data_IF_189135685906
#
_entry.id   IF_189135685906
#
_cell.length_a   1.000
_cell.length_b   1.000
_cell.length_c   1.000
_cell.angle_alpha   90.00
_cell.angle_beta   90.00
_cell.angle_gamma   90.00
#
_symmetry.space_group_name_H-M   'P 1'
#
loop_
_entity.id
_entity.type
_entity.pdbx_description
1 polymer ?
#
# COMPACT_ATOMS: atom_id res chain seq x y z
N UNK A 1 -9.14 6.86 -8.16
CA UNK A 1 -9.66 6.42 -6.58
C UNK A 1 -8.49 6.49 -5.73
N UNK A 2 -8.71 7.26 -4.49
CA UNK A 2 -7.45 7.93 -3.61
C UNK A 2 -7.42 7.07 -2.69
N UNK A 3 -6.23 6.04 -2.28
CA UNK A 3 -5.77 5.31 -1.71
C UNK A 3 -5.31 6.04 -0.08
N UNK A 4 -6.25 5.47 0.92
CA UNK A 4 -5.89 6.10 2.45
C UNK A 4 -4.80 4.88 3.47
N UNK A 5 -4.71 4.25 3.17
CA UNK A 5 -4.00 2.97 3.96
C UNK A 5 -3.29 2.04 2.72
N UNK A 6 -2.32 1.88 3.34
CA UNK A 6 -1.48 0.07 2.39
C UNK A 6 -0.95 -0.72 4.00
N UNK A 7 -1.53 -1.87 3.45
CA UNK A 7 -0.21 -2.83 4.10
C UNK A 7 0.21 -3.84 3.03
N UNK A 8 1.19 -4.92 3.87
CA UNK A 8 1.58 -6.20 3.50
C UNK A 8 0.42 -6.91 2.87
N UNK A 9 0.45 -7.56 1.95
CA UNK A 9 -0.43 -8.51 1.54
C UNK A 9 -0.92 -10.19 1.55
N UNK A 10 -0.92 -10.92 1.49
CA UNK A 10 -0.88 -12.41 0.77
C UNK A 10 -0.60 -12.49 -0.16
N UNK A 11 0.18 -13.46 -1.10
CA UNK A 11 -0.11 -13.35 -2.72
C UNK A 11 -1.10 -13.59 -2.99
N UNK A 12 -0.95 -12.77 -4.68
CA UNK A 12 -2.43 -12.95 -5.40
C UNK A 12 -2.82 -14.24 -5.71
N UNK A 13 -3.88 -14.21 -5.62
CA UNK A 13 -4.52 -15.85 -6.09
C UNK A 13 -3.78 -16.41 -7.39
N UNK A 14 -3.20 -17.55 -7.41
CA UNK A 14 -2.05 -18.28 -8.34
C UNK A 14 -0.54 -18.05 -8.22
N UNK A 15 -0.57 -16.82 -7.53
CA UNK A 15 0.96 -16.53 -6.87
C UNK A 15 1.50 -17.55 -6.28
N UNK A 16 2.76 -18.11 -5.87
CA UNK A 16 3.39 -18.37 -4.86
C UNK A 16 3.50 -17.78 -3.62
N UNK A 17 3.28 -18.82 -2.72
CA UNK A 17 3.65 -18.29 -0.86
C UNK A 17 4.78 -17.26 -0.86
N UNK A 18 4.66 -16.48 -0.50
CA UNK A 18 5.91 -16.06 0.31
C UNK A 18 6.07 -14.49 -0.61
N UNK A 19 5.69 -14.38 -2.41
CA UNK A 19 5.38 -13.42 -3.01
C UNK A 19 5.22 -12.10 -2.72
N UNK A 20 5.82 -10.89 -2.43
CA UNK A 20 5.69 -9.78 -2.21
C UNK A 20 4.26 -8.92 -2.94
N UNK A 21 3.38 -8.29 -2.25
CA UNK A 21 2.61 -7.51 -2.55
C UNK A 21 2.12 -6.80 -1.96
N UNK A 22 1.45 -5.80 -2.13
CA UNK A 22 0.98 -4.37 -1.18
C UNK A 22 -0.87 -4.10 -1.52
N UNK A 23 -1.78 -4.50 -0.44
CA UNK A 23 -2.96 -4.08 -0.62
C UNK A 23 -3.22 -2.87 -0.04
N UNK A 24 -3.96 -1.98 -1.12
CA UNK A 24 -4.12 -0.76 -0.81
C UNK A 24 -5.43 -0.45 -0.50
N UNK A 25 -6.16 0.09 0.23
CA UNK A 25 -7.35 0.44 0.69
C UNK A 25 -8.12 1.62 0.67
N UNK A 26 -9.01 1.91 -0.54
CA UNK A 26 -9.34 3.18 -0.40
C UNK A 26 -10.77 4.08 0.66
N UNK A 27 -10.86 5.03 0.25
CA UNK A 27 -11.93 5.78 1.58
C UNK A 27 -13.21 4.65 1.95
N UNK A 28 -13.78 4.00 0.49
CA UNK A 28 -14.55 3.01 0.52
C UNK A 28 -14.53 1.64 1.46
N UNK A 29 -13.09 1.24 1.48
CA UNK A 29 -12.54 0.46 1.75
C UNK A 29 -12.29 -0.90 0.94
N UNK A 30 -12.74 -0.17 -0.11
CA UNK A 30 -12.39 -0.92 -1.56
C UNK A 30 -10.79 -1.54 -1.29
N UNK A 31 -10.42 -2.87 -1.61
CA UNK A 31 -9.06 -3.34 -2.03
C UNK A 31 -8.70 -3.18 -3.00
N UNK A 32 -7.39 -2.67 -3.79
CA UNK A 32 -6.91 -3.07 -4.61
C UNK A 32 -5.31 -3.99 -4.17
N UNK A 33 -5.07 -4.87 -4.74
CA UNK A 33 -3.63 -5.96 -4.39
C UNK A 33 -3.00 -5.70 -5.83
N UNK A 34 -1.91 -5.28 -5.49
CA UNK A 34 -0.22 -4.87 -6.56
C UNK A 34 0.31 -5.99 -5.81
N UNK A 35 0.41 -7.20 -7.28
CA UNK A 35 1.53 -8.04 -7.67
C UNK A 35 2.06 -7.92 -9.13
N UNK A 36 3.25 -8.62 -8.89
CA UNK A 36 4.30 -8.58 -10.22
C UNK A 36 4.91 -7.16 -9.94
N UNK A 37 5.64 -6.68 -11.03
CA UNK A 37 6.94 -5.38 -11.31
C UNK A 37 7.63 -5.65 -10.23
N UNK A 38 7.86 -4.08 -9.98
CA UNK A 38 9.04 -3.96 -9.70
C UNK A 38 8.50 -3.17 -8.23
N UNK A 39 8.96 -3.67 -7.19
CA UNK A 39 8.58 -2.81 -5.23
C UNK A 39 8.10 -1.45 -5.44
N UNK A 40 9.18 -0.66 -6.39
CA UNK A 40 8.31 0.69 -6.32
C UNK A 40 6.83 1.31 -6.48
N UNK A 41 6.64 0.34 -7.74
CA UNK A 41 5.06 0.20 -8.18
C UNK A 41 4.69 -0.06 -7.47
N UNK A 42 4.54 -1.42 -6.51
CA UNK A 42 3.93 -1.91 -5.88
C UNK A 42 3.70 -0.80 -4.51
N UNK A 43 4.49 -0.35 -3.67
CA UNK A 43 4.55 0.95 -2.80
C UNK A 43 3.78 2.18 -3.39
N UNK A 44 4.19 2.56 -4.54
CA UNK A 44 4.39 4.33 -4.68
C UNK A 44 4.99 4.39 -5.19
N UNK A 45 6.42 4.33 -4.23
CA UNK A 45 7.45 4.27 -3.90
C UNK A 45 8.76 4.74 -4.95
N UNK A 46 8.65 5.71 -5.86
CA UNK A 46 9.54 5.55 -6.98
C UNK A 46 10.91 5.78 -6.71
N UNK A 47 11.56 6.04 -5.56
CA UNK A 47 13.10 6.02 -4.45
C UNK A 47 13.10 4.75 -3.78
N UNK A 48 11.99 3.82 -3.84
CA UNK A 48 12.29 2.88 -2.52
C UNK A 48 12.53 3.54 -0.91
N UNK A 49 12.31 4.55 -0.78
CA UNK A 49 12.41 4.66 0.73
C UNK A 49 11.73 3.78 1.79
N UNK A 50 13.28 4.03 2.68
CA UNK A 50 12.53 2.55 3.34
C UNK A 50 12.12 3.73 4.36
N UNK A 51 11.26 2.98 5.37
CA UNK A 51 10.26 3.19 6.91
C UNK A 51 11.00 3.86 7.25
N UNK A 52 10.80 5.27 8.05
CA UNK A 52 11.77 5.60 8.96
C UNK A 52 11.04 6.96 9.46
N UNK A 53 11.52 7.52 10.42
CA UNK A 53 10.27 8.65 11.22
C UNK A 53 10.56 9.59 10.10
N UNK A 54 11.13 9.99 8.90
CA UNK A 54 11.16 10.78 7.97
C UNK A 54 10.13 10.36 7.14
N UNK A 55 9.98 9.34 6.17
CA UNK A 55 9.27 8.66 5.57
C UNK A 55 7.81 8.14 5.98
N UNK A 56 7.44 8.02 7.35
CA UNK A 56 6.42 8.01 8.08
C UNK A 56 5.82 8.80 8.57
N UNK A 57 6.73 10.42 8.34
CA UNK A 57 6.29 11.45 9.11
C UNK A 57 4.38 11.96 8.50
N UNK A 58 3.81 12.75 9.20
CA UNK A 58 2.69 13.23 8.85
C UNK A 58 2.81 13.94 7.23
N UNK A 59 4.12 14.70 7.42
CA UNK A 59 4.32 15.94 6.45
C UNK A 59 4.68 15.15 5.08
N UNK A 60 5.04 13.69 4.80
CA UNK A 60 5.38 12.54 3.61
C UNK A 60 4.23 11.95 2.81
N UNK A 61 3.01 12.04 4.11
CA UNK A 61 1.85 11.52 3.62
C UNK A 61 1.93 10.00 3.32
N UNK A 62 2.49 9.05 4.26
CA UNK A 62 2.79 7.81 3.45
C UNK A 62 1.51 7.35 4.39
N UNK A 63 1.02 6.21 3.49
CA UNK A 63 -0.46 5.33 3.99
C UNK A 63 0.16 3.73 4.55
N UNK A 64 0.98 3.63 4.58
CA UNK A 64 1.56 2.61 5.05
C UNK A 64 3.25 1.70 5.11
N UNK A 65 3.70 0.68 5.70
CA UNK A 65 4.65 0.46 5.39
C UNK A 65 4.71 -0.71 5.22
N UNK A 66 5.48 -1.67 4.42
CA UNK A 66 5.79 -3.12 3.93
C UNK A 66 6.85 -3.43 4.04
N UNK A 67 7.16 -5.10 4.26
CA UNK A 67 7.88 -5.69 4.67
C UNK A 67 8.60 -6.46 3.80
N UNK A 68 9.62 -6.22 2.97
CA UNK A 68 10.51 -7.45 1.56
C UNK A 68 11.65 -7.83 2.18
N UNK A 69 12.14 -9.20 2.28
CA UNK A 69 13.08 -9.65 3.01
C UNK A 69 13.41 -9.18 4.33
N UNK A 70 14.50 -8.26 4.59
CA UNK A 70 14.62 -7.79 6.20
C UNK A 70 14.58 -6.18 6.02
N UNK A 71 13.65 -5.60 4.91
CA UNK A 71 13.44 -3.73 4.80
C UNK A 71 12.37 -3.77 5.18
N UNK A 72 11.82 -2.58 5.83
CA UNK A 72 10.81 -2.19 5.57
C UNK A 72 10.48 -0.94 4.70
N UNK A 73 9.52 -0.49 3.79
CA UNK A 73 9.26 -0.10 2.99
C UNK A 73 8.19 0.83 3.08
N UNK A 74 8.72 2.64 2.65
CA UNK A 74 7.10 2.93 2.98
C UNK A 74 6.34 3.23 1.78
N UNK A 75 5.13 3.33 1.75
CA UNK A 75 3.72 3.31 1.02
C UNK A 75 3.24 4.63 1.11
N UNK A 76 3.19 4.89 -0.24
CA UNK A 76 2.60 6.01 -0.43
C UNK A 76 1.22 6.13 -1.43
N UNK A 77 0.29 6.82 -1.40
CA UNK A 77 -0.79 6.87 -2.30
C UNK A 77 -1.10 7.00 -3.66
N UNK A 78 -0.18 7.33 -4.15
CA UNK A 78 0.29 7.55 -5.66
C UNK A 78 1.72 7.97 -5.94
N UNK A 79 2.10 7.78 -6.90
CA UNK A 79 3.50 8.07 -7.67
C UNK A 79 4.13 9.26 -7.25
N UNK A 80 3.15 10.33 -7.23
CA UNK A 80 3.55 11.60 -7.21
C UNK A 80 3.89 12.46 -5.62
N UNK A 81 2.56 11.44 -4.88
CA UNK A 81 3.33 11.62 -3.49
C UNK A 81 4.57 10.76 -2.89
N UNK A 82 5.14 9.98 -3.75
CA UNK A 82 6.01 9.04 -3.12
C UNK A 82 7.27 9.68 -4.14
N UNK A 83 7.13 10.13 -4.99
CA UNK A 83 8.33 11.33 -5.60
C UNK A 83 8.68 11.93 -4.87
N UNK A 84 7.82 13.08 -4.46
CA UNK A 84 8.20 14.64 -3.49
C UNK A 84 8.45 13.93 -2.23
N UNK A 85 8.46 12.94 -1.91
CA UNK A 85 9.00 12.17 -0.68
C UNK A 85 10.53 12.26 -0.75
N UNK A 86 11.01 12.00 -2.00
CA UNK A 86 12.25 11.77 -2.56
C UNK A 86 12.78 13.20 -2.74
N UNK A 87 12.21 13.79 -3.27
CA UNK A 87 12.83 15.00 -3.63
C UNK A 87 12.98 15.80 -2.69
N UNK A 88 11.99 15.96 -1.54
CA UNK A 88 12.17 16.71 -0.23
C UNK A 88 13.57 16.27 0.52
N UNK A 89 13.59 14.79 0.31
CA UNK A 89 14.54 14.23 1.28
C UNK A 89 15.82 14.39 0.86
N UNK A 90 16.14 14.62 -0.61
CA UNK A 90 17.46 15.02 -1.12
C UNK A 90 17.76 16.57 -1.29
N UNK A 91 16.78 17.16 -0.97
CA UNK A 91 17.21 18.54 -0.58
C UNK A 91 17.24 19.04 1.02
N UNK A 92 16.61 18.28 1.40
CA UNK A 92 17.03 18.55 2.91
C UNK A 92 18.22 18.30 4.09
N UNK A 93 18.46 18.93 4.76
CA UNK A 93 19.12 19.20 5.76
C UNK A 93 20.17 17.93 6.25
N UNK A 94 20.16 17.00 6.03
CA UNK A 94 20.59 15.45 5.97
C UNK A 94 21.19 14.69 4.61
N UNK A 95 20.77 15.36 3.29
CA UNK A 95 21.10 15.01 2.08
C UNK A 95 21.62 16.21 1.12
N UNK A 96 21.32 17.21 0.97
CA UNK A 96 21.71 18.12 0.34
C UNK A 96 23.33 18.57 0.47
N UNK A 97 23.80 18.79 2.11
CA UNK A 97 25.41 19.19 2.21
C UNK A 97 26.62 17.53 1.64
N UNK A 98 25.97 16.43 1.21
CA UNK A 98 26.58 15.25 0.99
C UNK A 98 27.02 15.52 -0.61
N UNK A 99 28.39 15.00 -0.83
CA UNK A 99 28.53 14.54 -2.09
C UNK A 99 27.56 13.49 -3.13
N UNK A 100 27.54 13.55 -4.36
CA UNK A 100 26.54 12.62 -4.51
C UNK A 100 27.24 11.24 -4.01
N UNK A 101 28.12 10.65 -4.30
CA UNK A 101 28.67 9.44 -3.84
C UNK A 101 28.30 9.09 -2.18
N UNK A 102 28.75 10.26 -1.30
CA UNK A 102 28.52 10.69 0.23
C UNK A 102 26.30 9.77 -0.02
N UNK A 103 26.05 10.98 -0.51
CA UNK A 103 24.58 10.34 -0.56
C UNK A 103 24.06 9.13 -1.28
N UNK A 104 24.87 8.43 -2.26
CA UNK A 104 24.18 7.42 -2.50
C UNK A 104 25.08 6.42 -1.61
N UNK A 105 25.55 5.89 -1.37
CA UNK A 105 26.39 5.21 0.45
C UNK A 105 25.58 5.08 1.15
N UNK A 106 24.79 6.30 1.42
CA UNK A 106 23.97 6.63 2.94
C UNK A 106 22.51 5.84 2.31
N UNK A 107 22.01 6.17 1.09
CA UNK A 107 21.00 5.77 0.37
C UNK A 107 20.68 4.42 0.50
N UNK A 108 21.75 3.76 -0.16
CA UNK A 108 22.04 2.24 -0.43
C UNK A 108 23.17 1.77 0.04
N UNK A 109 23.54 1.56 1.29
CA UNK A 109 24.98 1.31 2.35
C UNK A 109 25.13 -0.32 1.28
N UNK A 110 24.46 -1.41 1.01
CA UNK A 110 24.69 -2.71 0.15
C UNK A 110 25.45 -2.70 -0.81
N UNK A 111 24.98 -1.29 -1.60
CA UNK A 111 25.10 -1.27 -2.89
C UNK A 111 26.35 -0.67 -3.56
N UNK A 112 27.68 -0.83 -3.67
CA UNK A 112 29.06 0.38 -3.52
C UNK A 112 28.73 0.73 -5.20
N UNK A 113 27.59 -0.04 -5.85
CA UNK A 113 28.00 0.33 -7.28
C UNK A 113 26.67 1.76 -7.24
N UNK A 114 26.14 1.57 -6.82
CA UNK A 114 24.72 2.48 -7.16
C UNK A 114 25.47 3.71 -7.77
N UNK A 115 26.12 4.68 -7.21
CA UNK A 115 27.02 5.73 -7.42
C UNK A 115 27.34 5.51 -9.06
N UNK A 116 27.75 4.39 -9.48
CA UNK A 116 28.46 4.51 -10.65
C UNK A 116 27.34 4.60 -11.91
N UNK A 117 26.30 3.78 -11.22
CA UNK A 117 25.28 3.93 -12.46
C UNK A 117 24.46 5.07 -12.70
N UNK A 118 24.48 6.07 -11.07
CA UNK A 118 23.93 7.46 -11.75
C UNK A 118 24.69 8.17 -12.05
N UNK A 119 26.18 7.97 -11.83
CA UNK A 119 27.55 9.03 -12.90
C UNK A 119 27.16 8.36 -14.03
N UNK A 120 26.84 7.21 -14.57
CA UNK A 120 27.04 6.59 -16.02
C UNK A 120 25.76 7.63 -16.85
N UNK A 121 24.59 7.47 -16.17
CA UNK A 121 23.32 8.26 -16.49
C UNK A 121 23.48 9.85 -16.78
N UNK A 122 24.03 9.98 -15.79
CA UNK A 122 23.90 11.84 -15.41
C UNK A 122 24.99 12.46 -16.02
N UNK A 123 26.07 11.82 -15.75
CA UNK A 123 27.82 12.44 -15.91
C UNK A 123 28.01 13.77 -15.00
N UNK A 124 27.02 13.48 -13.71
CA UNK A 124 27.50 14.21 -13.18
C UNK A 124 28.78 13.93 -12.18
N UNK A 125 29.93 15.14 -11.71
CA UNK A 125 31.31 14.62 -10.90
C UNK A 125 30.13 13.95 -9.53
N UNK A 126 30.69 12.47 -9.12
CA UNK A 126 30.14 12.38 -7.91
C UNK A 126 30.68 12.87 -6.57
N UNK A 127 31.59 13.78 -6.73
CA UNK A 127 32.62 14.77 -5.76
C UNK A 127 31.50 15.97 -5.49
N UNK A 128 30.24 15.84 -6.49
CA UNK A 128 29.91 17.61 -6.04
C UNK A 128 28.73 17.44 -5.30
N UNK A 129 28.55 18.42 -4.15
CA UNK A 129 27.11 18.31 -3.46
C UNK A 129 26.32 18.06 -3.98
N UNK A 130 24.69 17.65 -3.27
CA UNK A 130 23.70 18.01 -3.80
C UNK A 130 23.21 19.18 -3.66
N UNK A 131 23.70 20.09 -2.90
CA UNK A 131 23.18 21.62 -2.87
C UNK A 131 23.45 22.19 -3.71
N UNK A 132 24.87 22.22 -4.36
CA UNK A 132 25.77 22.41 -5.55
C UNK A 132 25.15 22.56 -6.85
N UNK A 133 24.44 21.66 -6.78
CA UNK A 133 23.48 21.25 -8.35
C UNK A 133 22.30 22.35 -8.74
N UNK A 134 22.31 22.34 -10.14
CA UNK A 134 21.19 23.72 -10.50
C UNK A 134 20.04 22.91 -10.27
N UNK A 135 18.79 23.16 -10.47
CA UNK A 135 18.05 22.65 -10.63
C UNK A 135 17.98 22.24 -11.34
N UNK A 136 18.15 22.25 -12.87
CA UNK A 136 18.15 21.22 -13.66
C UNK A 136 19.10 19.67 -13.78
N UNK A 137 20.22 20.13 -12.60
CA UNK A 137 20.71 19.00 -12.61
C UNK A 137 20.70 18.37 -11.67
N UNK A 138 19.97 18.69 -10.41
CA UNK A 138 19.24 18.04 -9.46
C UNK A 138 17.76 17.34 -10.16
N UNK A 139 17.24 18.19 -11.28
CA UNK A 139 16.47 16.68 -11.33
C UNK A 139 17.09 15.46 -12.36
N UNK A 140 17.85 15.94 -13.06
CA UNK A 140 18.39 14.78 -13.55
C UNK A 140 19.24 13.85 -12.73
N UNK A 141 19.21 14.35 -11.50
CA UNK A 141 20.33 13.52 -10.13
C UNK A 141 18.68 12.44 -9.56
N UNK A 142 18.19 12.83 -9.17
CA UNK A 142 16.39 12.45 -8.79
C UNK A 142 16.17 11.15 -10.06
N UNK A 143 15.96 12.07 -11.54
CA UNK A 143 15.45 10.97 -12.29
C UNK A 143 16.53 9.61 -12.51
N UNK A 144 17.69 9.93 -12.46
CA UNK A 144 18.74 8.67 -12.08
C UNK A 144 18.44 7.90 -11.25
N UNK A 145 17.80 8.48 -10.37
CA UNK A 145 17.64 7.13 -8.82
C UNK A 145 16.14 6.58 -9.38
N UNK A 146 15.35 7.27 -9.82
CA UNK A 146 14.02 6.65 -10.12
C UNK A 146 14.07 5.35 -11.42
N UNK A 147 15.16 5.81 -12.29
CA UNK A 147 15.18 4.91 -13.20
C UNK A 147 16.21 3.49 -12.87
N UNK A 148 17.01 3.94 -11.77
CA UNK A 148 17.92 2.42 -11.15
C UNK A 148 16.81 1.89 -9.99
N UNK A 149 15.98 2.46 -9.74
CA UNK A 149 14.93 1.55 -9.04
C UNK A 149 13.83 1.23 -9.34
N UNK A 150 13.51 1.30 -10.72
CA UNK A 150 12.70 0.77 -11.95
C UNK A 150 11.30 0.89 -11.10
N UNK A 151 10.59 1.71 -12.65
CA UNK A 151 9.37 1.25 -11.87
C UNK A 151 8.40 0.79 -13.66
N UNK A 152 8.51 -0.46 -12.70
CA UNK A 152 7.75 -1.68 -13.84
C UNK A 152 6.08 -2.09 -13.68
N UNK A 153 5.82 -1.79 -14.06
CA UNK A 153 4.09 -2.10 -13.69
C UNK A 153 3.92 -3.09 -13.84
N UNK A 154 3.07 -3.51 -12.66
CA UNK A 154 2.43 -5.50 -12.31
C UNK A 154 1.33 -5.24 -13.11
N UNK A 155 0.30 -6.43 -11.83
CA UNK A 155 -0.96 -5.96 -12.20
C UNK A 155 -2.02 -5.74 -11.10
N UNK A 156 -2.60 -5.35 -11.37
CA UNK A 156 -3.42 -5.06 -10.10
C UNK A 156 -5.56 -5.90 -10.20
N UNK A 157 -5.35 -6.16 -8.85
CA UNK A 157 -6.22 -7.19 -8.79
C UNK A 157 -7.47 -6.16 -7.76
N UNK A 158 -8.73 -5.56 -8.44
CA UNK A 158 -9.67 -4.86 -7.39
C UNK A 158 -10.40 -5.90 -7.14
N UNK A 159 -10.74 -5.25 -5.50
CA UNK A 159 -11.93 -6.15 -4.88
C UNK A 159 -12.53 -5.33 -3.94
N UNK A 160 -13.80 -5.31 -4.74
CA UNK A 160 -14.89 -4.31 -3.69
C UNK A 160 -15.30 -5.12 -2.60
N UNK A 161 -15.08 -4.01 -1.51
CA UNK A 161 -15.70 -4.09 0.22
C UNK A 161 -17.28 -4.25 0.12
N UNK A 162 -18.02 -5.50 0.19
CA UNK A 162 -18.89 -5.94 0.47
C UNK A 162 -19.44 -5.72 2.11
N UNK A 163 -20.37 -5.33 2.63
CA UNK A 163 -21.07 -4.85 3.98
C UNK A 163 -22.24 -5.55 3.91
N UNK A 164 -23.06 -5.65 5.39
CA UNK A 164 -24.46 -5.94 5.81
C UNK A 164 -24.52 -4.49 6.27
N UNK A 165 -25.67 -4.35 5.18
CA UNK A 165 -26.57 -2.78 5.88
C UNK A 165 -27.91 -3.30 6.94
N UNK A 166 -28.00 -4.00 6.39
CA UNK A 166 -29.61 -4.37 7.17
C UNK A 166 -29.67 -6.20 7.12
N UNK A 167 -30.52 -6.43 8.41
CA UNK A 167 -31.01 -7.94 8.31
C UNK A 167 -32.03 -8.17 9.32
N UNK A 168 -32.85 -9.40 8.45
CA UNK A 168 -33.97 -9.95 8.77
C UNK A 168 -33.82 -10.65 9.58
N UNK A 169 -34.76 -10.78 11.11
CA UNK A 169 -34.66 -11.16 12.20
C UNK A 169 -35.64 -12.35 12.53
N UNK A 170 -35.81 -13.66 12.52
CA UNK A 170 -36.35 -14.73 13.15
C UNK A 170 -36.34 -15.15 14.75
N UNK A 171 -37.22 -14.78 15.82
CA UNK A 171 -36.77 -14.91 17.27
C UNK A 171 -35.33 -14.47 17.50
N UNK A 172 -34.98 -13.24 17.10
CA UNK A 172 -33.56 -12.75 17.35
C UNK A 172 -32.17 -13.31 16.59
N UNK A 173 -33.10 -14.21 16.06
CA UNK A 173 -31.12 -15.39 15.43
C UNK A 173 -31.67 -14.70 13.46
N UNK A 174 -30.58 -13.60 13.11
CA UNK A 174 -30.39 -13.58 11.55
C UNK A 174 -30.53 -14.59 10.84
N UNK A 175 -31.33 -14.31 9.67
CA UNK A 175 -32.09 -15.09 8.95
C UNK A 175 -31.39 -15.07 7.14
N UNK A 176 -31.45 -13.46 6.70
CA UNK A 176 -31.28 -13.23 5.70
C UNK A 176 -30.28 -11.92 5.85
N UNK A 177 -29.52 -11.21 5.31
CA UNK A 177 -28.58 -10.29 5.39
C UNK A 177 -28.59 -9.12 3.89
N UNK A 178 -28.97 -7.70 4.09
CA UNK A 178 -29.05 -7.49 2.85
C UNK A 178 -27.52 -6.83 3.05
N UNK A 179 -26.79 -7.22 1.74
CA UNK A 179 -25.51 -7.17 1.37
C UNK A 179 -25.75 -6.27 0.23
N UNK A 180 -24.33 -5.14 0.74
CA UNK A 180 -24.37 -3.49 -0.41
C UNK A 180 -24.02 -3.88 -1.69
N UNK A 181 -23.87 -4.04 -2.98
CA UNK A 181 -22.96 -4.12 -3.61
C UNK A 181 -23.17 -2.77 -4.62
N UNK A 182 -22.03 -1.85 -4.63
CA UNK A 182 -21.97 -0.69 -5.20
C UNK A 182 -23.62 0.03 -4.95
N UNK A 183 -23.94 0.64 -6.14
CA UNK A 183 -25.01 1.12 -5.64
C UNK A 183 -26.69 -0.41 -5.56
N UNK A 184 -26.63 -1.17 -6.01
CA UNK A 184 -27.11 -2.24 -5.74
C UNK A 184 -26.80 -2.80 -4.40
N UNK A 185 -28.41 -3.58 -4.02
CA UNK A 185 -28.64 -4.23 -2.62
C UNK A 185 -29.24 -5.68 -2.67
N UNK A 186 -28.91 -6.63 -2.31
CA UNK A 186 -29.60 -8.04 -2.57
C UNK A 186 -29.46 -8.62 -1.38
N UNK A 187 -30.29 -8.81 -0.95
CA UNK A 187 -30.58 -10.09 -0.13
C UNK A 187 -30.20 -11.79 0.00
N UNK A 188 -29.30 -12.07 0.59
CA UNK A 188 -28.96 -13.11 0.45
C UNK A 188 -29.29 -13.79 2.12
N UNK A 189 -29.48 -15.56 2.31
CA UNK A 189 -29.39 -16.22 3.70
C UNK A 189 -28.36 -15.66 4.42
N UNK A 190 -28.34 -16.18 5.93
CA UNK A 190 -27.29 -15.89 6.72
C UNK A 190 -26.12 -16.86 6.30
N UNK A 191 -27.20 -17.72 6.02
CA UNK A 191 -25.46 -19.01 5.46
C UNK A 191 -24.73 -18.81 4.27
N UNK A 192 -25.21 -18.03 3.02
CA UNK A 192 -24.91 -17.47 2.16
C UNK A 192 -23.86 -16.33 2.84
N UNK A 193 -24.36 -15.40 3.57
CA UNK A 193 -23.34 -14.46 3.86
C UNK A 193 -22.33 -15.26 4.66
N UNK A 194 -22.54 -16.22 5.84
CA UNK A 194 -21.29 -16.71 5.82
C UNK A 194 -20.06 -16.86 5.08
N UNK A 195 -20.93 -17.76 3.78
CA UNK A 195 -19.93 -18.11 3.06
C UNK A 195 -18.50 -17.08 2.53
N UNK A 196 -19.31 -16.10 1.94
CA UNK A 196 -19.06 -15.00 1.21
C UNK A 196 -18.16 -14.63 2.52
N UNK A 197 -18.14 -14.37 3.66
CA UNK A 197 -17.41 -14.00 4.82
C UNK A 197 -16.32 -14.98 4.60
N UNK A 198 -16.20 -16.21 4.72
CA UNK A 198 -15.31 -17.11 4.43
C UNK A 198 -13.93 -16.73 3.37
N UNK A 199 -15.11 -16.84 2.01
CA UNK A 199 -14.48 -16.21 0.92
C UNK A 199 -13.50 -15.33 0.78
N UNK A 200 -13.71 -14.00 1.71
CA UNK A 200 -13.38 -12.76 2.35
C UNK A 200 -13.84 -11.88 1.06
N UNK A 201 -15.13 -11.99 0.35
CA UNK A 201 -15.94 -11.45 -0.12
C UNK A 201 -16.98 -10.21 0.44
N UNK A 202 -17.05 -10.59 2.16
CA UNK A 202 -18.25 -9.99 2.78
C UNK A 202 -17.33 -9.23 4.11
N UNK A 203 -17.28 -8.18 4.19
CA UNK A 203 -17.06 -7.53 5.34
C UNK A 203 -17.60 -7.60 6.61
N UNK A 204 -17.26 -8.48 7.27
CA UNK A 204 -17.81 -9.08 8.50
C UNK A 204 -16.93 -9.64 9.59
N UNK A 205 -17.49 -9.21 10.94
CA UNK A 205 -16.91 -10.07 12.05
C UNK A 205 -17.81 -11.65 12.02
N UNK A 206 -16.75 -12.48 12.00
CA UNK A 206 -17.41 -13.86 11.89
C UNK A 206 -17.06 -14.77 13.56
N UNK A 207 -17.97 -15.00 14.23
CA UNK A 207 -17.85 -14.98 15.71
C UNK A 207 -18.24 -16.67 16.02
N UNK A 208 -17.40 -17.07 16.07
CA UNK A 208 -17.60 -19.12 16.20
C UNK A 208 -17.57 -19.07 17.83
N UNK A 209 -18.99 -19.87 18.19
CA UNK A 209 -19.46 -20.29 19.56
C UNK A 209 -18.42 -21.89 19.85
N UNK A 210 -18.35 -22.45 21.12
CA UNK A 210 -18.24 -23.42 21.36
C UNK A 210 -18.67 -24.67 20.52
N UNK A 211 -20.27 -23.94 20.51
CA UNK A 211 -21.17 -25.27 20.30
C UNK A 211 -21.23 -25.12 18.56
N UNK A 212 -20.70 -24.51 18.18
CA UNK A 212 -20.42 -24.56 16.25
C UNK A 212 -21.28 -23.55 15.62
N UNK A 213 -22.01 -22.98 16.17
CA UNK A 213 -22.40 -22.07 16.06
C UNK A 213 -22.05 -20.37 15.24
N UNK A 214 -22.18 -19.99 14.15
CA UNK A 214 -21.32 -18.56 13.86
C UNK A 214 -22.66 -17.67 13.90
N UNK A 215 -21.70 -16.66 14.69
CA UNK A 215 -22.92 -15.04 14.09
C UNK A 215 -21.85 -14.19 13.10
N UNK A 216 -22.47 -13.49 12.89
CA UNK A 216 -22.52 -12.09 12.18
C UNK A 216 -22.17 -11.23 12.64
N UNK A 217 -21.18 -10.49 13.13
CA UNK A 217 -21.63 -8.70 13.93
C UNK A 217 -20.97 -7.62 12.92
N UNK A 218 -21.04 -6.78 13.09
CA UNK A 218 -20.40 -5.48 11.93
C UNK A 218 -18.46 -5.42 12.52
N UNK A 219 -17.80 -4.90 11.74
CA UNK A 219 -16.57 -4.60 12.11
C UNK A 219 -16.44 -4.27 13.42
N UNK A 220 -15.20 -4.23 14.11
CA UNK A 220 -15.05 -3.01 15.17
C UNK A 220 -15.61 -1.53 14.91
N UNK A 221 -16.08 -1.01 15.89
CA UNK A 221 -16.16 0.62 15.74
C UNK A 221 -16.99 1.33 14.35
N UNK A 222 -17.51 -0.50 14.02
CA UNK A 222 -19.32 -0.07 12.99
C UNK A 222 -20.71 -0.37 13.81
N UNK A 223 -21.58 0.72 12.84
CA UNK A 223 -22.93 0.56 13.58
C UNK A 223 -23.69 -1.30 13.69
N UNK A 224 -24.60 -1.23 14.79
CA UNK A 224 -25.24 -2.03 14.34
C UNK A 224 -26.16 -2.35 13.20
N UNK A 225 -25.99 -3.92 12.35
CA UNK A 225 -27.02 -4.34 11.55
C UNK A 225 -28.18 -3.43 11.57
N UNK A 226 -29.07 -2.84 10.46
CA UNK A 226 -30.57 -2.10 11.31
C UNK A 226 -31.35 -3.04 10.93
N UNK A 227 -32.26 -3.78 11.82
CA UNK A 227 -33.25 -4.37 11.24
C UNK A 227 -34.37 -3.81 10.75
N UNK A 228 -34.81 -4.90 9.74
CA UNK A 228 -35.94 -4.58 8.83
C UNK A 228 -37.02 -5.44 9.44
N UNK A 229 -38.05 -5.31 9.95
CA UNK A 229 -38.96 -5.93 10.41
C UNK A 229 -39.72 -7.13 9.47
#
# INVERSE_FOLDING_TARGET
MIYIKAQIGPPNIGEPEGRFTVQYFDEKGNLTIRSGGTRAWRCNNPGNLQASPYSMSKQRHSIGKVREGKNEYAVYPDYETGHLALVVMLRGTVYSPLSLREAMKKYDFNNPMYIDEIVKITKLDPERTIKSLSDHEFEIFWKAIEKVEKWIVGREDFIEKWYITSVHKKHGVITQCLIKKNENSLWVSKEEAVQLAIDGRLHVTLVHLKTGKVYLRPEFGHKPFEKVS
#
